data_IF_713466309160
#
_entry.id   IF_713466309160
#
_cell.length_a   1.000
_cell.length_b   1.000
_cell.length_c   1.000
_cell.angle_alpha   90.00
_cell.angle_beta   90.00
_cell.angle_gamma   90.00
#
_symmetry.space_group_name_H-M   'P 1'
#
loop_
_entity.id
_entity.type
_entity.pdbx_description
1 polymer ?
#
# COMPACT_ATOMS: atom_id res chain seq x y z
N UNK A 1 -2.67 15.99 0.67
CA UNK A 1 -3.94 15.99 0.90
C UNK A 1 -4.74 15.60 0.09
N UNK A 2 -6.04 14.57 0.54
CA UNK A 2 -7.01 14.02 -0.17
C UNK A 2 -7.91 14.74 -0.71
N UNK A 3 -8.81 14.50 -1.46
CA UNK A 3 -9.83 15.38 -2.19
C UNK A 3 -11.23 14.64 -1.27
N UNK A 4 -12.09 15.60 -1.01
CA UNK A 4 -13.47 14.88 -0.79
C UNK A 4 -14.24 13.99 -1.51
N UNK A 5 -14.45 12.82 -1.53
CA UNK A 5 -15.72 11.83 -2.17
C UNK A 5 -16.39 12.49 -2.31
N UNK A 6 -17.05 13.69 -1.92
CA UNK A 6 -18.30 14.24 -2.15
C UNK A 6 -18.74 15.46 -2.57
N UNK A 7 -19.06 15.84 -3.81
CA UNK A 7 -18.60 17.08 -4.56
C UNK A 7 -17.57 17.03 -5.55
N UNK A 8 -17.93 16.16 -6.53
CA UNK A 8 -16.45 15.57 -7.23
C UNK A 8 -16.39 16.56 -8.59
N UNK A 9 -17.56 17.87 -8.88
CA UNK A 9 -17.71 18.56 -9.99
C UNK A 9 -16.60 20.06 -9.18
N UNK A 10 -17.38 20.26 -7.59
CA UNK A 10 -16.29 21.49 -6.96
C UNK A 10 -14.79 21.12 -6.87
N UNK A 11 -14.66 19.60 -6.76
CA UNK A 11 -13.11 19.56 -6.83
C UNK A 11 -12.16 19.55 -8.21
N UNK A 12 -12.87 19.13 -8.87
CA UNK A 12 -12.48 19.19 -10.86
C UNK A 12 -12.28 20.49 -10.78
N UNK A 13 -13.38 21.85 -10.39
CA UNK A 13 -13.26 22.97 -10.51
C UNK A 13 -11.77 23.79 -9.80
N UNK A 14 -11.61 23.18 -8.24
CA UNK A 14 -10.49 23.45 -7.92
C UNK A 14 -9.74 23.06 -8.32
N UNK A 15 -8.94 21.86 -8.88
CA UNK A 15 -7.97 21.69 -9.77
C UNK A 15 -7.86 22.39 -11.16
N UNK A 16 -9.08 22.43 -11.46
CA UNK A 16 -8.89 23.22 -13.02
C UNK A 16 -8.27 25.08 -12.65
N UNK A 17 -8.47 25.53 -11.35
CA UNK A 17 -7.94 26.57 -11.18
C UNK A 17 -6.78 26.71 -11.02
N UNK A 18 -6.55 25.53 -10.24
CA UNK A 18 -4.69 25.33 -9.83
C UNK A 18 -3.61 24.83 -11.00
N UNK A 19 -4.28 24.80 -11.91
CA UNK A 19 -3.62 23.84 -13.42
C UNK A 19 -3.37 22.60 -12.83
N UNK A 20 -4.01 21.95 -12.03
CA UNK A 20 -3.59 20.32 -11.68
C UNK A 20 -2.51 20.34 -10.86
N UNK A 21 -2.45 21.42 -9.97
CA UNK A 21 -1.73 20.55 -8.54
C UNK A 21 -1.75 19.88 -7.73
N UNK A 22 -3.03 19.58 -7.38
CA UNK A 22 -3.95 19.22 -6.49
C UNK A 22 -4.44 17.51 -7.50
N UNK A 23 -3.70 16.62 -7.23
CA UNK A 23 -3.79 15.20 -7.12
C UNK A 23 -5.30 14.59 -6.92
N UNK A 24 -6.30 14.35 -7.93
CA UNK A 24 -7.68 13.62 -7.87
C UNK A 24 -7.42 12.24 -7.05
N UNK A 25 -8.33 11.86 -5.85
CA UNK A 25 -8.37 10.45 -5.30
C UNK A 25 -9.66 10.12 -4.95
N UNK A 26 -9.02 8.56 -5.36
CA UNK A 26 -10.20 7.22 -5.62
C UNK A 26 -9.87 6.29 -4.48
N UNK A 27 -10.21 6.81 -3.41
CA UNK A 27 -9.36 5.97 -2.18
C UNK A 27 -11.22 4.89 -1.64
N UNK A 28 -10.68 4.01 -2.80
CA UNK A 28 -11.99 2.67 -2.35
C UNK A 28 -12.04 1.58 -1.65
N UNK A 29 -11.05 1.30 -0.79
CA UNK A 29 -10.40 0.92 -0.05
C UNK A 29 -10.10 -0.79 -0.59
N UNK A 30 -11.67 -0.93 -1.06
CA UNK A 30 -11.61 -2.63 -2.32
C UNK A 30 -12.50 -2.32 -2.97
N UNK A 31 -12.44 -3.09 -3.98
CA UNK A 31 -13.70 -2.89 -5.17
C UNK A 31 -14.87 -4.28 -4.64
N UNK A 32 -14.66 -5.65 -3.86
CA UNK A 32 -14.88 -6.18 -3.82
C UNK A 32 -16.43 -6.20 -2.86
N UNK A 33 -17.92 -6.57 -3.17
CA UNK A 33 -18.71 -5.63 -2.53
C UNK A 33 -18.76 -6.33 -1.23
N UNK A 34 -18.51 -7.82 -0.75
CA UNK A 34 -18.78 -8.62 0.57
C UNK A 34 -17.45 -7.72 1.11
N UNK A 35 -16.17 -7.77 0.84
CA UNK A 35 -15.26 -7.39 2.16
C UNK A 35 -16.03 -5.61 2.26
N UNK A 36 -16.17 -4.52 1.32
CA UNK A 36 -16.99 -3.15 1.65
C UNK A 36 -18.10 -3.10 2.56
N UNK A 37 -19.13 -4.11 2.53
CA UNK A 37 -19.72 -4.57 3.25
C UNK A 37 -19.24 -5.10 4.41
N UNK A 38 -18.82 -5.91 4.51
CA UNK A 38 -17.70 -5.97 5.97
C UNK A 38 -17.29 -4.99 6.95
N UNK A 39 -16.97 -4.08 6.06
CA UNK A 39 -16.21 -2.50 6.32
C UNK A 39 -17.45 -1.72 6.64
N UNK A 40 -18.10 -1.86 6.42
CA UNK A 40 -19.88 -0.63 6.26
C UNK A 40 -19.71 0.37 5.03
N UNK A 41 -18.71 0.16 4.07
CA UNK A 41 -18.22 1.09 3.11
C UNK A 41 -19.39 0.82 1.83
N UNK A 42 -19.92 1.75 1.29
CA UNK A 42 -20.69 1.13 0.26
C UNK A 42 -19.59 1.20 -1.07
N UNK A 43 -20.22 0.68 -1.98
CA UNK A 43 -19.64 0.35 -3.32
C UNK A 43 -19.44 1.69 -4.17
N UNK A 44 -17.93 1.81 -4.94
CA UNK A 44 -18.42 2.89 -5.83
C UNK A 44 -18.55 2.41 -7.34
N UNK A 45 -19.03 2.66 -8.14
CA UNK A 45 -19.83 2.31 -9.39
C UNK A 45 -18.35 2.47 -10.01
N UNK A 46 -17.93 1.38 -10.45
CA UNK A 46 -16.90 0.87 -11.67
C UNK A 46 -17.10 2.15 -12.70
N UNK A 47 -17.70 2.59 -13.21
CA UNK A 47 -18.11 3.50 -14.43
C UNK A 47 -17.61 4.94 -13.85
N UNK A 48 -18.24 5.10 -12.45
CA UNK A 48 -17.75 6.62 -11.70
C UNK A 48 -16.29 6.63 -11.79
N UNK A 49 -15.55 5.63 -11.31
CA UNK A 49 -13.86 5.52 -11.33
C UNK A 49 -13.34 5.51 -12.63
N UNK A 50 -14.09 5.07 -13.80
CA UNK A 50 -13.36 4.97 -15.01
C UNK A 50 -13.78 7.08 -15.08
N UNK A 51 -14.81 7.06 -15.36
CA UNK A 51 -15.13 8.57 -15.40
C UNK A 51 -14.07 9.75 -14.48
N UNK A 52 -13.81 9.15 -12.95
CA UNK A 52 -12.81 10.30 -12.24
C UNK A 52 -11.07 10.54 -12.98
N UNK A 53 -10.94 8.93 -13.41
CA UNK A 53 -9.86 9.10 -13.86
C UNK A 53 -9.43 9.45 -15.15
N UNK A 54 -10.62 9.06 -16.11
CA UNK A 54 -10.25 10.12 -17.47
C UNK A 54 -10.16 11.65 -17.35
N UNK A 55 -11.02 12.32 -16.23
CA UNK A 55 -11.51 13.48 -15.98
C UNK A 55 -9.94 14.24 -15.32
N UNK A 56 -9.51 13.28 -14.63
CA UNK A 56 -8.27 13.77 -14.06
C UNK A 56 -6.98 13.82 -15.56
N UNK A 57 -7.12 13.03 -16.13
CA UNK A 57 -6.15 12.71 -17.66
C UNK A 57 -6.58 14.21 -18.40
N UNK A 58 -7.67 14.71 -18.64
CA UNK A 58 -8.08 15.64 -19.50
C UNK A 58 -7.28 16.91 -18.50
N UNK A 59 -7.49 16.82 -17.20
CA UNK A 59 -7.07 18.29 -16.47
C UNK A 59 -5.64 18.73 -16.47
N UNK A 60 -4.95 17.64 -17.10
CA UNK A 60 -3.63 17.19 -16.70
C UNK A 60 -2.87 17.03 -15.69
N UNK A 61 -3.74 16.23 -14.45
CA UNK A 61 -3.60 16.25 -13.05
C UNK A 61 -3.46 14.95 -12.69
N UNK A 62 -2.62 14.24 -11.87
CA UNK A 62 -2.35 12.77 -11.54
C UNK A 62 -3.32 12.47 -10.87
N UNK A 63 -3.71 11.10 -11.01
CA UNK A 63 -5.12 10.67 -10.14
C UNK A 63 -4.22 9.51 -9.21
N UNK A 64 -5.21 9.26 -7.96
CA UNK A 64 -4.32 8.12 -7.18
C UNK A 64 -5.40 7.20 -6.71
N UNK A 65 -5.60 6.03 -6.57
CA UNK A 65 -6.35 5.41 -5.86
C UNK A 65 -6.05 4.39 -4.92
N UNK A 66 -6.55 4.23 -3.85
CA UNK A 66 -5.83 3.57 -2.44
C UNK A 66 -7.03 2.28 -2.51
N UNK A 67 -5.95 1.06 -2.03
CA UNK A 67 -6.41 -0.07 -1.26
C UNK A 67 -6.08 -0.73 0.02
N UNK A 68 -6.38 -1.06 0.65
CA UNK A 68 -6.10 -2.12 1.68
C UNK A 68 -6.29 -3.26 1.96
N UNK A 69 -5.22 -3.81 1.78
CA UNK A 69 -4.87 -5.79 1.60
C UNK A 69 -5.20 -6.11 3.42
N UNK A 70 -5.77 -7.01 3.54
CA UNK A 70 -6.47 -7.46 4.67
C UNK A 70 -7.61 -7.37 5.61
N UNK A 71 -8.30 -6.54 4.63
CA UNK A 71 -9.78 -6.36 4.90
C UNK A 71 -10.76 -7.32 5.66
N UNK A 72 -11.57 -7.37 6.88
CA UNK A 72 -12.51 -8.27 6.56
C UNK A 72 -13.17 -8.94 5.48
N UNK A 73 -12.67 -10.75 5.54
CA UNK A 73 -13.26 -11.52 4.29
C UNK A 73 -12.65 -10.80 2.89
N UNK A 74 -11.21 -10.68 3.25
CA UNK A 74 -10.15 -10.21 1.88
C UNK A 74 -9.74 -11.53 1.15
N UNK A 75 -9.23 -11.79 0.27
CA UNK A 75 -8.58 -12.87 -0.11
C UNK A 75 -7.64 -12.09 -1.24
N UNK A 76 -6.40 -13.20 -1.39
CA UNK A 76 -5.68 -12.81 -2.80
C UNK A 76 -6.12 -12.71 -4.16
N UNK A 77 -6.79 -13.43 -3.98
CA UNK A 77 -8.38 -13.14 -5.32
C UNK A 77 -8.93 -11.57 -5.66
N UNK A 78 -9.31 -11.68 -4.53
CA UNK A 78 -9.90 -10.30 -4.18
C UNK A 78 -9.38 -9.24 -3.69
N UNK A 79 -8.18 -9.20 -3.84
CA UNK A 79 -7.33 -8.19 -3.15
C UNK A 79 -6.99 -7.74 -5.02
N UNK A 80 -5.73 -8.93 -5.31
CA UNK A 80 -5.31 -8.20 -7.05
C UNK A 80 -6.92 -8.13 -7.90
N UNK A 81 -8.11 -8.77 -8.15
CA UNK A 81 -9.09 -7.70 -8.76
C UNK A 81 -9.34 -6.38 -7.84
N UNK A 82 -9.24 -5.85 -7.14
CA UNK A 82 -9.26 -4.43 -6.75
C UNK A 82 -8.07 -4.25 -7.34
N UNK A 83 -6.90 -4.22 -7.14
CA UNK A 83 -6.01 -3.95 -7.91
C UNK A 83 -6.48 -3.58 -9.88
N UNK A 84 -6.28 -4.86 -10.29
CA UNK A 84 -6.95 -5.08 -11.65
C UNK A 84 -7.90 -3.52 -11.90
N UNK A 85 -8.43 -3.45 -11.12
CA UNK A 85 -10.23 -2.52 -11.20
C UNK A 85 -9.54 -1.39 -11.16
N UNK A 86 -8.50 -0.80 -10.71
CA UNK A 86 -7.88 0.57 -10.87
C UNK A 86 -6.78 0.94 -11.59
N UNK A 87 -6.15 -0.15 -11.88
CA UNK A 87 -5.08 -0.53 -13.00
C UNK A 87 -5.29 0.04 -14.46
N UNK A 88 -6.81 -0.72 -14.57
CA UNK A 88 -7.41 -0.90 -15.96
C UNK A 88 -8.51 0.53 -15.80
N UNK A 89 -9.33 0.90 -15.14
CA UNK A 89 -9.70 2.19 -14.72
C UNK A 89 -8.62 3.18 -14.80
N UNK A 90 -7.63 3.17 -15.15
CA UNK A 90 -6.26 3.93 -15.19
C UNK A 90 -6.18 5.33 -14.31
N UNK A 91 -6.00 4.87 -13.18
CA UNK A 91 -5.91 5.49 -11.98
C UNK A 91 -3.93 6.03 -12.30
N UNK A 92 -3.58 6.84 -12.13
CA UNK A 92 -2.18 7.40 -12.45
C UNK A 92 -0.81 6.54 -11.76
N UNK A 93 -1.22 6.64 -10.36
CA UNK A 93 -1.38 5.78 -9.33
C UNK A 93 -2.01 4.78 -8.26
N UNK A 94 -1.62 3.80 -7.84
CA UNK A 94 -2.32 3.01 -7.39
C UNK A 94 -1.63 2.76 -5.99
N UNK A 95 -2.06 3.27 -4.43
CA UNK A 95 -1.40 2.54 -3.33
C UNK A 95 -1.86 1.66 -2.65
N UNK A 96 -1.06 0.92 -2.45
CA UNK A 96 -1.92 -0.51 -1.51
C UNK A 96 -0.90 -0.37 -0.23
N UNK A 97 -2.13 -0.08 1.13
CA UNK A 97 -1.55 0.02 2.01
C UNK A 97 -2.22 -2.02 2.89
N UNK A 98 -1.57 -2.15 4.28
CA UNK A 98 -2.14 -3.07 4.56
C UNK A 98 -3.40 -2.55 5.61
N UNK A 99 -4.44 -3.19 6.39
CA UNK A 99 -4.90 -3.18 7.23
C UNK A 99 -4.35 -2.92 8.33
N UNK A 100 -3.88 -1.80 8.57
CA UNK A 100 -3.40 -1.19 10.53
C UNK A 100 -4.64 -1.34 11.60
N UNK A 101 -4.47 -1.93 12.66
CA UNK A 101 -5.65 -2.20 13.82
C UNK A 101 -5.36 -0.83 15.05
N UNK A 102 -6.25 0.18 14.42
CA UNK A 102 -6.38 1.51 14.96
C UNK A 102 -7.09 1.13 16.05
N UNK A 103 -6.56 1.30 17.95
CA UNK A 103 -7.37 1.03 19.21
C UNK A 103 -8.40 1.90 18.68
N UNK A 104 -9.68 1.31 19.43
CA UNK A 104 -11.24 1.87 18.81
C UNK A 104 -11.77 1.69 17.70
N UNK A 105 -10.99 1.39 16.54
CA UNK A 105 -11.84 0.86 15.41
C UNK A 105 -12.96 -0.04 15.43
N UNK A 106 -13.70 -0.29 14.46
CA UNK A 106 -14.87 -1.64 15.11
C UNK A 106 -13.80 -2.60 14.81
N UNK A 107 -13.14 -2.29 13.39
CA UNK A 107 -12.50 -3.56 13.08
C UNK A 107 -11.75 -4.60 13.89
N UNK A 108 -11.03 -3.50 14.78
CA UNK A 108 -9.95 -3.75 15.94
C UNK A 108 -10.50 -4.45 17.20
N UNK A 109 -12.31 -4.39 17.56
CA UNK A 109 -12.96 -5.34 18.28
C UNK A 109 -12.75 -6.76 18.52
N UNK A 110 -13.09 -7.30 19.23
CA UNK A 110 -12.67 -8.67 19.35
C UNK A 110 -13.46 -9.99 18.97
N UNK A 111 -15.24 -8.91 18.53
CA UNK A 111 -16.36 -10.07 17.52
C UNK A 111 -15.68 -9.96 16.19
N UNK A 112 -15.09 -8.70 15.80
CA UNK A 112 -14.67 -9.08 14.39
C UNK A 112 -13.39 -9.96 14.36
N UNK A 113 -12.41 -9.81 14.92
CA UNK A 113 -11.08 -10.47 15.14
C UNK A 113 -11.29 -11.84 14.94
N UNK A 114 -12.59 -12.27 15.87
CA UNK A 114 -12.87 -13.75 16.29
C UNK A 114 -14.34 -14.36 14.42
N UNK A 115 -14.50 -13.17 14.67
CA UNK A 115 -15.26 -13.32 13.21
C UNK A 115 -14.54 -13.89 12.41
N UNK A 116 -13.15 -13.13 11.74
CA UNK A 116 -12.69 -13.44 10.52
C UNK A 116 -11.46 -14.12 11.26
N UNK A 117 -11.43 -14.57 12.00
CA UNK A 117 -9.81 -15.54 12.21
C UNK A 117 -8.37 -14.63 12.05
N UNK A 118 -8.36 -13.31 12.23
CA UNK A 118 -7.78 -12.08 12.18
C UNK A 118 -6.64 -12.77 12.99
N UNK A 119 -5.39 -12.91 12.00
CA UNK A 119 -3.65 -13.22 12.40
C UNK A 119 -3.69 -11.94 12.49
N UNK A 120 -2.68 -11.06 13.48
CA UNK A 120 -2.25 -9.95 13.43
C UNK A 120 -0.89 -10.07 14.07
N UNK A 121 0.15 -9.27 13.71
CA UNK A 121 1.60 -9.13 13.70
C UNK A 121 1.90 -7.13 13.79
N UNK A 122 2.94 -7.75 14.59
CA UNK A 122 3.47 -6.26 15.07
C UNK A 122 4.72 -5.61 14.54
N UNK A 123 5.23 -4.30 14.12
CA UNK A 123 6.24 -3.66 13.36
C UNK A 123 5.93 -2.53 13.75
N UNK A 124 7.53 -2.07 13.89
CA UNK A 124 8.09 -0.22 14.02
C UNK A 124 7.11 0.56 12.95
N UNK A 125 6.12 1.40 12.76
CA UNK A 125 5.86 2.11 11.72
C UNK A 125 7.13 3.01 11.49
N UNK A 126 7.10 3.09 10.01
CA UNK A 126 8.78 3.53 9.11
C UNK A 126 8.43 5.24 9.62
N UNK A 127 9.79 5.75 10.35
CA UNK A 127 9.90 7.55 10.57
C UNK A 127 9.42 7.30 11.59
N UNK A 128 8.81 6.80 11.75
CA UNK A 128 8.22 7.05 13.72
C UNK A 128 8.89 6.32 14.98
N UNK A 129 10.20 6.93 15.12
CA UNK A 129 11.08 6.19 16.12
C UNK A 129 12.38 7.04 16.42
N UNK A 130 12.76 7.31 17.31
CA UNK A 130 14.02 8.05 17.65
C UNK A 130 14.72 7.94 18.94
N UNK A 131 15.70 8.63 19.43
CA UNK A 131 16.39 9.01 20.51
C UNK A 131 16.32 10.55 21.00
N UNK A 132 15.78 10.97 22.33
CA UNK A 132 15.31 12.41 22.04
C UNK A 132 15.56 12.76 23.38
N UNK A 133 16.48 13.74 23.69
CA UNK A 133 17.06 14.29 24.99
C UNK A 133 15.78 15.31 25.46
N UNK A 134 15.22 15.42 26.66
CA UNK A 134 14.40 16.12 27.38
C UNK A 134 14.96 16.65 28.61
N UNK A 135 14.40 18.10 28.63
CA UNK A 135 14.92 18.58 29.98
C UNK A 135 16.04 19.14 30.07
N UNK A 136 16.90 18.57 31.35
CA UNK A 136 17.94 17.88 31.98
C UNK A 136 19.00 17.30 31.87
N UNK A 137 18.76 16.69 30.78
CA UNK A 137 19.81 15.49 29.88
C UNK A 137 19.01 14.27 29.87
N UNK A 138 17.29 13.83 30.26
CA UNK A 138 17.18 12.33 29.67
C UNK A 138 16.87 12.26 28.39
N UNK A 139 17.25 10.80 28.45
CA UNK A 139 17.51 10.43 26.67
C UNK A 139 16.04 9.50 27.00
N UNK A 140 15.32 9.53 26.01
CA UNK A 140 14.09 9.00 25.66
C UNK A 140 14.11 8.26 24.13
N UNK A 141 14.15 7.11 24.28
CA UNK A 141 13.87 6.25 23.66
C UNK A 141 12.58 5.67 23.02
N UNK A 142 11.90 6.15 21.88
CA UNK A 142 10.99 5.80 21.92
C UNK A 142 10.59 5.21 20.40
N UNK A 143 10.03 4.27 19.77
CA UNK A 143 9.45 4.06 18.57
C UNK A 143 7.87 3.56 18.87
N UNK A 144 6.83 3.82 17.83
CA UNK A 144 5.88 3.79 17.11
C UNK A 144 5.49 2.43 16.73
N UNK A 145 4.45 1.49 17.43
CA UNK A 145 4.36 0.30 17.01
C UNK A 145 3.02 -0.02 16.35
N UNK A 146 2.77 -0.16 15.02
CA UNK A 146 1.92 -0.87 14.48
C UNK A 146 1.49 -2.18 14.86
N UNK A 147 0.47 -2.36 14.64
CA UNK A 147 -0.56 -3.97 14.64
C UNK A 147 -1.27 -4.15 13.55
N UNK A 148 -0.55 -4.64 12.38
CA UNK A 148 -1.26 -4.95 11.20
C UNK A 148 -2.06 -6.78 11.21
N UNK A 149 -3.03 -6.37 10.40
CA UNK A 149 -3.77 -7.82 9.64
C UNK A 149 -2.43 -8.68 9.04
N UNK A 150 -1.82 -9.89 8.91
CA UNK A 150 -1.16 -10.25 8.07
C UNK A 150 -2.02 -11.43 7.73
N UNK A 151 -3.05 -12.36 8.08
CA UNK A 151 -4.36 -13.57 7.83
C UNK A 151 -5.04 -13.62 8.19
N UNK A 152 -6.50 -14.04 8.01
CA UNK A 152 -7.67 -14.14 7.90
C UNK A 152 -7.84 -15.63 7.41
N UNK A 153 -9.20 -15.87 7.66
CA UNK A 153 -9.90 -17.56 7.38
C UNK A 153 -9.72 -17.43 5.97
N UNK A 154 -10.06 -16.64 4.64
CA UNK A 154 -9.64 -16.21 3.66
C UNK A 154 -8.63 -15.82 3.20
N UNK A 155 -7.18 -15.50 4.16
CA UNK A 155 -6.56 -15.39 3.70
C UNK A 155 -5.56 -15.61 4.41
N UNK A 156 -4.17 -16.67 3.97
CA UNK A 156 -3.51 -16.95 4.09
C UNK A 156 -1.91 -16.30 4.46
N UNK A 157 -0.94 -16.29 5.54
CA UNK A 157 -0.12 -15.87 5.57
C UNK A 157 1.20 -15.56 4.28
N UNK A 158 1.13 -16.48 3.57
CA UNK A 158 1.98 -16.77 2.43
C UNK A 158 1.26 -16.25 1.11
N UNK A 159 -0.41 -16.36 1.23
CA UNK A 159 -1.15 -15.31 -0.19
C UNK A 159 -0.91 -14.25 0.81
N UNK A 160 -0.66 -13.55 1.42
CA UNK A 160 -0.89 -12.06 1.99
C UNK A 160 0.79 -11.68 1.54
N UNK A 161 1.65 -12.50 1.65
CA UNK A 161 3.45 -12.23 1.21
C UNK A 161 2.96 -12.15 -0.70
N UNK A 162 2.55 -12.71 -1.31
CA UNK A 162 2.10 -13.28 -2.65
C UNK A 162 1.33 -11.60 -2.78
N UNK A 163 0.57 -11.30 -2.10
CA UNK A 163 -0.28 -10.29 -2.51
C UNK A 163 1.27 -9.00 -2.41
N UNK A 164 1.73 -9.25 -1.12
CA UNK A 164 2.63 -7.93 -1.25
C UNK A 164 3.58 -8.01 -2.33
N UNK A 165 4.19 -8.79 -2.43
CA UNK A 165 5.41 -9.23 -4.28
C UNK A 165 4.23 -8.64 -5.04
N UNK A 166 3.08 -9.05 -5.23
CA UNK A 166 2.23 -7.93 -6.53
C UNK A 166 2.16 -6.57 -6.12
N UNK A 167 1.91 -6.32 -4.95
CA UNK A 167 2.04 -4.71 -4.74
C UNK A 167 3.57 -4.06 -5.32
N UNK A 168 4.56 -4.63 -4.85
CA UNK A 168 5.56 -4.12 -4.80
C UNK A 168 6.51 -4.36 -6.60
N UNK A 169 5.13 -5.11 -7.39
CA UNK A 169 5.54 -5.29 -9.25
C UNK A 169 4.65 -4.08 -9.62
N UNK A 170 3.23 -3.44 -9.42
CA UNK A 170 2.50 -2.90 -9.67
C UNK A 170 3.25 -1.24 -9.06
N UNK A 171 3.41 -1.42 -8.34
CA UNK A 171 4.86 0.09 -7.80
C UNK A 171 5.90 0.01 -8.31
N UNK A 172 6.95 -0.69 -8.88
CA UNK A 172 7.61 -0.24 -9.99
C UNK A 172 7.10 -0.32 -11.15
N UNK A 173 6.45 -1.09 -11.94
CA UNK A 173 6.15 -0.94 -13.30
C UNK A 173 4.71 -0.23 -13.99
N UNK A 174 3.98 0.43 -12.48
CA UNK A 174 2.80 0.85 -13.03
C UNK A 174 2.94 2.29 -12.38
N UNK A 175 3.30 2.81 -11.17
CA UNK A 175 3.15 4.04 -10.39
C UNK A 175 4.66 4.67 -10.76
N UNK A 176 4.17 5.98 -10.95
CA UNK A 176 4.81 6.97 -10.67
C UNK A 176 5.60 7.67 -12.37
N UNK A 177 4.67 6.98 -13.28
CA UNK A 177 5.05 6.77 -14.80
C UNK A 177 5.85 6.61 -15.40
N UNK A 178 6.97 5.92 -15.05
CA UNK A 178 8.00 5.23 -15.71
C UNK A 178 7.85 4.35 -16.99
N UNK A 179 7.02 3.74 -17.09
CA UNK A 179 6.27 3.01 -18.35
C UNK A 179 5.11 4.03 -18.72
N UNK A 180 5.06 5.09 -18.31
CA UNK A 180 3.85 5.96 -18.88
C UNK A 180 3.61 5.69 -20.76
N UNK A 181 4.65 5.76 -21.25
CA UNK A 181 4.40 6.17 -22.79
C UNK A 181 3.83 4.19 -23.26
N UNK A 182 4.46 3.40 -22.84
CA UNK A 182 4.41 2.07 -22.46
C UNK A 182 2.41 1.77 -22.26
N UNK A 183 1.81 2.62 -21.35
CA UNK A 183 0.89 2.54 -20.69
C UNK A 183 -0.36 3.02 -21.39
N UNK A 184 0.03 4.12 -22.08
CA UNK A 184 -0.94 4.74 -22.89
C UNK A 184 -1.09 3.84 -24.16
N UNK A 185 0.09 3.27 -24.47
CA UNK A 185 0.11 2.59 -25.91
C UNK A 185 -0.59 1.15 -26.20
N UNK A 186 -1.02 0.34 -24.54
CA UNK A 186 -1.32 -0.04 -24.31
C UNK A 186 -3.40 -0.04 -24.47
N UNK A 187 -3.23 1.31 -23.31
CA UNK A 187 -4.70 1.94 -23.50
C UNK A 187 -5.64 1.93 -24.66
N UNK A 188 -4.34 2.49 -25.91
CA UNK A 188 -4.34 2.68 -26.97
C UNK A 188 -5.30 1.36 -27.74
N UNK A 189 -4.70 0.29 -27.23
CA UNK A 189 -5.14 -1.08 -28.48
C UNK A 189 -5.74 -1.88 -27.46
N UNK A 190 -6.68 -1.33 -26.56
CA UNK A 190 -7.99 -2.06 -25.66
C UNK A 190 -7.01 -3.07 -25.18
N UNK A 191 -5.71 -3.32 -24.51
CA UNK A 191 -4.94 -4.46 -23.80
C UNK A 191 -4.68 -3.73 -22.53
N UNK A 192 -5.36 -4.73 -21.57
CA UNK A 192 -5.33 -4.50 -20.16
C UNK A 192 -3.89 -4.11 -19.53
N UNK A 193 -3.69 -3.52 -18.83
CA UNK A 193 -2.45 -2.83 -18.13
C UNK A 193 -2.03 -3.59 -17.01
N UNK A 194 -2.98 -4.15 -16.30
CA UNK A 194 -3.14 -5.11 -15.31
C UNK A 194 -2.66 -6.39 -16.00
N UNK A 195 -3.40 -6.79 -16.98
CA UNK A 195 -2.73 -8.09 -17.83
C UNK A 195 -1.42 -8.21 -17.96
N UNK A 196 -0.88 -6.84 -18.70
CA UNK A 196 0.20 -6.48 -18.80
C UNK A 196 1.07 -6.96 -17.21
N UNK A 197 1.18 -6.06 -16.14
CA UNK A 197 1.67 -6.58 -15.02
C UNK A 197 1.63 -7.42 -14.63
N UNK A 198 0.54 -8.54 -14.88
CA UNK A 198 0.46 -9.56 -14.35
C UNK A 198 1.25 -10.74 -15.17
N UNK A 199 1.48 -10.67 -16.31
CA UNK A 199 2.00 -11.41 -17.27
C UNK A 199 3.82 -11.35 -16.58
N UNK A 200 3.95 -9.92 -16.26
CA UNK A 200 5.45 -9.53 -15.74
C UNK A 200 5.49 -10.85 -14.12
N UNK A 201 4.56 -10.37 -13.36
CA UNK A 201 4.94 -10.40 -11.87
C UNK A 201 4.85 -12.56 -12.19
N UNK A 202 4.16 -13.06 -13.24
CA UNK A 202 3.72 -14.58 -13.30
C UNK A 202 5.49 -15.29 -14.15
N UNK A 203 6.01 -13.88 -14.70
CA UNK A 203 7.42 -14.85 -15.64
C UNK A 203 8.96 -14.89 -14.12
N UNK A 204 9.46 -15.66 -14.60
CA UNK A 204 10.96 -15.49 -13.66
C UNK A 204 11.61 -14.70 -14.16
N UNK A 205 12.20 -14.11 -12.95
CA UNK A 205 13.16 -13.00 -13.98
C UNK A 205 14.92 -13.69 -13.04
N UNK A 206 15.97 -13.21 -13.82
CA UNK A 206 17.18 -13.20 -12.98
C UNK A 206 17.81 -12.27 -12.83
N UNK A 207 18.50 -12.65 -12.14
CA UNK A 207 19.72 -11.39 -11.54
C UNK A 207 19.16 -10.61 -11.01
N UNK A 208 19.10 -9.27 -10.55
CA UNK A 208 19.21 -7.97 -9.54
C UNK A 208 17.81 -7.67 -9.19
N UNK A 209 16.51 -7.55 -10.13
CA UNK A 209 15.66 -7.40 -10.08
C UNK A 209 14.89 -8.72 -9.12
N UNK A 210 15.44 -9.99 -9.03
CA UNK A 210 14.88 -11.36 -8.30
C UNK A 210 15.36 -10.95 -7.33
N UNK A 211 16.92 -10.94 -7.02
CA UNK A 211 17.14 -10.62 -5.56
C UNK A 211 16.67 -9.55 -5.13
N UNK A 212 16.39 -8.16 -5.49
CA UNK A 212 15.52 -7.28 -4.98
C UNK A 212 13.64 -7.67 -4.68
N UNK A 213 13.16 -8.48 -5.23
CA UNK A 213 12.03 -8.93 -5.08
C UNK A 213 12.11 -9.69 -3.51
N UNK A 214 13.05 -10.58 -3.67
CA UNK A 214 13.29 -12.06 -2.94
C UNK A 214 13.53 -11.00 -0.98
N UNK A 215 14.84 -10.34 -1.63
CA UNK A 215 14.98 -9.04 -0.06
C UNK A 215 13.89 -8.82 0.44
N UNK A 216 13.12 -7.95 -0.41
CA UNK A 216 11.69 -7.45 0.14
C UNK A 216 10.75 -8.45 0.66
N UNK A 217 10.51 -9.80 0.34
CA UNK A 217 9.82 -11.22 0.72
C UNK A 217 10.51 -11.11 2.04
N UNK A 218 11.88 -11.28 2.35
CA UNK A 218 12.28 -11.21 3.24
C UNK A 218 12.29 -10.24 4.50
N UNK A 219 12.63 -9.14 4.26
CA UNK A 219 12.27 -7.85 5.11
C UNK A 219 11.34 -8.12 5.60
N UNK A 220 9.36 -8.07 4.79
CA UNK A 220 8.71 -8.23 5.01
C UNK A 220 8.15 -8.98 6.23
N UNK A 221 8.94 -10.41 5.89
CA UNK A 221 8.78 -11.03 7.03
C UNK A 221 9.34 -10.98 8.27
N UNK A 222 10.86 -10.32 8.09
CA UNK A 222 11.85 -10.38 9.80
C UNK A 222 11.05 -9.25 10.18
N UNK A 223 10.93 -7.86 9.65
CA UNK A 223 9.80 -7.14 10.46
C UNK A 223 8.75 -7.28 11.38
N UNK A 224 8.22 -8.29 10.81
CA UNK A 224 6.90 -8.82 11.79
C UNK A 224 7.58 -9.68 12.87
N UNK A 225 6.78 -8.84 13.91
CA UNK A 225 6.79 -9.57 15.64
C UNK A 225 5.86 -9.72 16.10
N UNK A 226 5.66 -11.29 16.66
CA UNK A 226 4.21 -11.62 17.08
C UNK A 226 3.89 -10.91 18.52
N UNK A 227 4.62 -10.98 19.32
CA UNK A 227 4.47 -10.02 20.13
C UNK A 227 4.80 -8.71 20.72
N UNK A 228 3.99 -7.70 20.92
CA UNK A 228 3.92 -6.19 20.65
C UNK A 228 5.62 -5.95 22.08
N UNK A 229 5.05 -6.16 23.52
CA UNK A 229 6.03 -5.95 24.83
C UNK A 229 7.50 -6.61 24.27
N UNK A 230 7.79 -7.71 23.49
CA UNK A 230 8.91 -7.91 22.67
C UNK A 230 9.55 -7.22 22.09
N UNK A 231 8.70 -6.22 20.95
CA UNK A 231 8.93 -5.37 20.04
C UNK A 231 9.34 -3.81 20.80
N UNK A 232 8.33 -3.44 21.58
CA UNK A 232 9.06 -2.46 22.87
C UNK A 232 10.16 -3.01 23.31
N UNK A 233 10.34 -4.05 24.23
CA UNK A 233 11.73 -3.89 24.84
C UNK A 233 12.62 -4.41 23.49
N UNK A 234 12.57 -4.39 22.75
CA UNK A 234 13.58 -4.55 21.63
C UNK A 234 13.78 -3.25 21.27
N UNK A 235 12.91 -2.22 20.73
CA UNK A 235 13.20 -0.93 20.56
C UNK A 235 13.77 0.50 21.53
N UNK A 236 13.37 -0.21 22.42
CA UNK A 236 14.02 0.59 23.81
C UNK A 236 15.33 0.49 23.81
N UNK A 237 16.19 -0.61 23.45
CA UNK A 237 17.52 -0.74 23.75
C UNK A 237 18.21 0.60 22.73
N UNK A 238 19.52 1.25 23.12
CA UNK A 238 19.80 2.24 22.59
C UNK A 238 20.41 1.85 21.05
N UNK A 239 20.92 0.59 20.80
CA UNK A 239 22.13 -0.02 20.20
C UNK A 239 20.87 -0.43 18.65
N UNK A 240 19.54 -0.67 19.58
CA UNK A 240 18.63 -0.85 18.27
C UNK A 240 18.19 0.21 17.98
N UNK A 241 17.89 0.72 18.37
CA UNK A 241 17.51 2.47 18.11
C UNK A 241 18.25 3.13 16.84
N UNK A 242 19.78 3.07 17.20
CA UNK A 242 20.33 3.68 16.14
C UNK A 242 20.35 2.45 14.82
N UNK A 243 20.16 1.82 14.54
CA UNK A 243 20.03 0.03 13.39
C UNK A 243 18.97 1.03 12.64
N UNK A 244 17.38 1.53 13.69
CA UNK A 244 16.48 2.37 12.90
C UNK A 244 16.79 3.82 11.97
N UNK A 245 17.40 4.62 13.20
CA UNK A 245 17.91 5.82 13.02
C UNK A 245 18.82 5.91 11.46
N UNK A 246 19.57 4.65 11.37
CA UNK A 246 20.71 4.90 10.33
C UNK A 246 20.04 3.58 9.02
N UNK A 247 19.31 3.61 8.98
CA UNK A 247 18.24 3.28 7.59
C UNK A 247 18.34 1.50 7.55
N UNK A 248 19.09 1.18 8.44
CA UNK A 248 19.20 -0.66 8.81
C UNK A 248 17.86 -1.21 9.44
N UNK A 249 17.09 -0.60 9.38
CA UNK A 249 15.88 -1.33 10.04
C UNK A 249 14.70 -0.03 10.22
N UNK A 250 13.44 -0.98 9.98
CA UNK A 250 12.21 -0.03 9.76
C UNK A 250 11.98 0.94 8.73
N UNK A 251 12.66 0.74 7.62
CA UNK A 251 12.29 1.26 6.23
C UNK A 251 11.14 1.20 5.50
N UNK A 252 10.39 1.88 5.13
CA UNK A 252 9.55 1.83 4.29
C UNK A 252 9.84 0.93 3.46
N UNK A 253 9.13 -0.44 3.33
CA UNK A 253 9.84 -1.30 2.47
C UNK A 253 9.39 -1.20 0.94
N UNK A 254 8.34 -0.73 0.54
CA UNK A 254 7.86 -0.35 -0.88
C UNK A 254 8.70 0.38 -1.26
N UNK A 255 8.57 1.85 -0.62
CA UNK A 255 9.20 2.67 -1.13
C UNK A 255 10.92 2.07 -1.15
N UNK A 256 11.40 1.89 -0.25
CA UNK A 256 13.12 1.10 -0.36
C UNK A 256 13.31 0.48 -1.29
N UNK A 257 12.33 -1.07 -1.84
CA UNK A 257 12.41 -1.87 -3.00
C UNK A 257 12.08 -0.89 -4.05
N UNK A 258 11.22 -0.17 -4.54
CA UNK A 258 11.12 0.56 -5.68
C UNK A 258 12.63 0.64 -6.18
N UNK A 259 12.73 2.10 -5.00
CA UNK A 259 14.07 2.98 -5.14
C UNK A 259 15.58 1.91 -5.63
N UNK A 260 15.27 0.81 -5.05
CA UNK A 260 16.57 0.14 -5.57
C UNK A 260 16.36 -0.83 -6.53
N UNK A 261 14.95 -1.30 -7.25
CA UNK A 261 14.77 -1.45 -8.66
C UNK A 261 14.91 -0.70 -9.59
N UNK A 262 14.57 0.69 -9.56
CA UNK A 262 15.21 1.56 -10.07
C UNK A 262 16.60 2.30 -10.67
N UNK A 263 16.82 2.05 -9.62
CA UNK A 263 18.32 2.83 -9.41
C UNK A 263 19.87 1.81 -9.64
N UNK A 264 19.06 0.93 -9.55
CA UNK A 264 20.34 -0.27 -10.23
C UNK A 264 20.50 -0.40 -11.79
N UNK A 265 19.52 0.32 -12.30
CA UNK A 265 19.79 0.20 -13.86
C UNK A 265 19.94 1.69 -14.62
N UNK A 266 20.08 2.78 -13.83
CA UNK A 266 20.15 4.14 -14.21
C UNK A 266 21.86 4.56 -14.32
N UNK A 267 22.70 3.92 -14.29
CA UNK A 267 24.31 3.82 -14.99
C UNK A 267 24.55 3.66 -16.14
#
# INVERSE_FOLDING_TARGET
>A
VGTGKNNKERVLEACRRVNGAIRLSGSVQSTDPEVLANIKRSNIDIQQLIDLADRANDIGTNSYAEVILGLPGDSAEKHLKSVETLVDAGFSDVWMFQLMMLPGAEVATPEVRKQYRMGTQYRVVPRSFGNYSVGDGENIVTAEIEEIVTSLSSLTFEEYLYCRRFNLMVTIFYNDGVFQGLLKLLQHFDISRYAWIKAIFDHEYPGELARTIDDFIRDTKEELWDSRDELVAFTRKPETIEKYINDELGANLIFKYKALATSGHLR
#
